data_IF_544144174411
#
_entry.id   IF_544144174411
#
_cell.length_a   1.000
_cell.length_b   1.000
_cell.length_c   1.000
_cell.angle_alpha   90.00
_cell.angle_beta   90.00
_cell.angle_gamma   90.00
#
_symmetry.space_group_name_H-M   'P 1'
#
loop_
_entity.id
_entity.type
_entity.pdbx_description
1 polymer ?
#
# COMPACT_ATOMS: atom_id res chain seq x y z
N UNK A 1 39.00 37.26 -15.49
CA UNK A 1 38.12 36.65 -14.05
C UNK A 1 36.85 37.25 -13.52
N UNK A 2 36.09 36.63 -13.11
CA UNK A 2 34.69 37.11 -12.72
C UNK A 2 35.14 37.55 -10.57
N UNK A 3 34.49 38.58 -10.78
CA UNK A 3 34.99 39.24 -9.42
C UNK A 3 33.60 39.52 -8.68
N UNK A 4 33.63 38.73 -7.57
CA UNK A 4 32.10 39.11 -7.13
C UNK A 4 32.67 39.40 -5.75
N UNK A 5 31.64 40.93 -5.04
CA UNK A 5 31.43 41.46 -4.16
C UNK A 5 30.66 40.86 -2.93
N UNK A 6 30.80 40.11 -1.32
CA UNK A 6 30.20 39.73 -0.86
C UNK A 6 29.43 40.92 0.13
N UNK A 7 29.39 42.20 0.09
CA UNK A 7 28.47 42.92 0.42
C UNK A 7 27.20 43.42 -0.47
N UNK A 8 27.87 43.92 -1.94
CA UNK A 8 27.18 44.55 -2.55
C UNK A 8 26.72 43.53 -3.46
N UNK A 9 26.83 42.17 -3.95
CA UNK A 9 26.68 41.09 -4.74
C UNK A 9 26.65 41.70 -5.83
N UNK A 10 27.40 42.34 -6.57
CA UNK A 10 27.57 42.69 -7.91
C UNK A 10 28.57 42.10 -8.26
N UNK A 11 29.03 41.61 -9.27
CA UNK A 11 29.17 40.71 -10.24
C UNK A 11 30.00 41.87 -11.54
N UNK A 12 31.36 41.54 -11.72
CA UNK A 12 31.93 42.40 -12.62
C UNK A 12 33.47 41.68 -13.04
N UNK A 13 33.77 42.02 -14.37
CA UNK A 13 34.95 41.34 -14.81
C UNK A 13 36.15 41.74 -14.44
N UNK A 14 37.30 41.29 -13.82
CA UNK A 14 38.49 41.53 -13.37
C UNK A 14 40.14 41.42 -14.07
N UNK A 15 40.46 42.21 -14.63
CA UNK A 15 42.04 42.19 -15.45
C UNK A 15 42.66 41.43 -14.49
N UNK A 16 42.69 41.18 -13.07
CA UNK A 16 43.71 40.62 -12.27
C UNK A 16 43.98 40.05 -11.57
N UNK A 17 44.02 38.98 -10.52
CA UNK A 17 43.86 38.41 -9.58
C UNK A 17 43.09 38.87 -8.01
N UNK A 18 43.44 39.68 -8.16
CA UNK A 18 42.83 40.97 -6.46
C UNK A 18 42.51 41.65 -7.22
N UNK A 19 41.51 42.15 -7.30
CA UNK A 19 40.49 43.48 -7.25
C UNK A 19 39.80 44.00 -6.17
N UNK A 20 40.22 45.05 -5.77
CA UNK A 20 39.56 45.98 -5.17
C UNK A 20 37.82 46.45 -5.56
N UNK A 21 36.63 46.43 -5.03
CA UNK A 21 35.67 46.80 -5.51
C UNK A 21 35.17 47.50 -5.61
N UNK A 22 35.03 48.62 -6.98
CA UNK A 22 34.84 49.21 -7.68
C UNK A 22 33.55 50.66 -6.88
N UNK A 23 32.86 50.05 -6.51
CA UNK A 23 31.60 50.44 -5.23
C UNK A 23 32.01 50.56 -4.43
N UNK A 24 32.45 49.87 -3.34
CA UNK A 24 32.54 50.12 -2.10
C UNK A 24 34.14 49.93 -1.58
N UNK A 25 35.36 50.07 -1.90
CA UNK A 25 36.25 49.67 -1.77
C UNK A 25 37.10 48.52 -1.14
N UNK A 26 36.28 47.16 -1.26
CA UNK A 26 36.91 46.39 -0.20
C UNK A 26 37.48 45.25 -1.11
N UNK A 27 38.54 44.90 -0.80
CA UNK A 27 39.28 42.84 -1.36
C UNK A 27 38.03 42.37 -1.86
N UNK A 28 38.04 42.19 -3.32
CA UNK A 28 37.21 41.14 -3.81
C UNK A 28 37.92 40.02 -4.01
N UNK A 29 37.56 38.76 -3.92
CA UNK A 29 37.98 37.02 -4.14
C UNK A 29 37.35 36.90 -5.74
N UNK A 30 38.63 36.49 -6.01
CA UNK A 30 38.54 35.96 -7.35
C UNK A 30 37.94 34.49 -7.42
N UNK A 31 36.72 33.80 -8.10
CA UNK A 31 35.74 33.09 -8.21
C UNK A 31 36.40 32.23 -9.18
N UNK A 32 37.77 30.67 -9.30
CA UNK A 32 37.78 30.37 -10.54
C UNK A 32 36.91 29.40 -10.68
N UNK A 33 36.08 29.03 -11.62
CA UNK A 33 35.22 28.57 -11.94
C UNK A 33 35.53 26.78 -12.10
N UNK A 34 35.49 26.09 -10.69
CA UNK A 34 35.49 24.77 -11.04
C UNK A 34 35.24 24.29 -9.76
N UNK A 35 34.60 24.78 -9.10
CA UNK A 35 33.67 24.21 -8.07
C UNK A 35 32.21 24.07 -8.99
N UNK A 36 31.30 23.17 -9.02
CA UNK A 36 30.20 22.74 -9.22
C UNK A 36 28.94 24.00 -8.15
N UNK A 37 27.96 24.38 -8.98
CA UNK A 37 27.60 25.11 -7.82
C UNK A 37 26.96 24.68 -6.82
N UNK A 38 27.40 24.72 -5.28
CA UNK A 38 26.59 24.42 -4.42
C UNK A 38 25.46 24.68 -4.33
N UNK A 39 24.25 24.13 -4.15
CA UNK A 39 22.75 24.03 -4.26
C UNK A 39 22.72 25.47 -3.11
N UNK A 40 21.67 26.40 -3.64
CA UNK A 40 21.69 27.49 -1.73
C UNK A 40 21.27 26.45 -1.24
N UNK A 41 21.56 26.81 0.16
CA UNK A 41 21.31 25.86 1.59
C UNK A 41 19.97 26.85 1.58
N UNK A 42 18.54 25.49 1.22
CA UNK A 42 17.80 25.98 1.49
C UNK A 42 17.19 26.27 3.29
N UNK A 43 17.27 27.66 3.65
CA UNK A 43 16.75 27.89 4.86
C UNK A 43 15.81 27.14 5.18
N UNK A 44 15.65 26.09 6.24
CA UNK A 44 15.00 25.53 6.75
C UNK A 44 14.05 26.57 7.67
N UNK A 45 13.41 27.47 7.36
CA UNK A 45 12.34 28.00 8.12
C UNK A 45 11.57 26.35 8.53
N UNK A 46 11.59 26.07 10.10
CA UNK A 46 11.00 25.36 10.74
C UNK A 46 9.76 25.73 10.84
N UNK A 47 9.47 24.58 9.79
CA UNK A 47 7.82 24.72 9.33
C UNK A 47 7.21 24.89 11.33
N UNK A 48 6.70 25.16 11.66
CA UNK A 48 6.05 25.12 12.91
C UNK A 48 5.68 23.46 13.36
N UNK A 49 5.97 22.75 14.05
CA UNK A 49 5.31 21.23 14.04
C UNK A 49 3.96 21.93 14.67
N UNK A 50 2.81 21.48 13.54
CA UNK A 50 1.77 21.18 14.29
C UNK A 50 1.76 20.56 15.79
N UNK A 51 1.08 20.91 16.98
CA UNK A 51 0.65 20.77 18.22
C UNK A 51 0.69 19.22 17.84
N UNK A 52 1.09 18.34 19.06
CA UNK A 52 0.93 17.04 18.82
C UNK A 52 -0.52 16.86 19.32
N UNK A 53 -0.88 16.30 18.21
CA UNK A 53 -2.66 15.53 18.10
C UNK A 53 -2.60 14.97 19.54
N UNK A 54 -2.75 14.82 20.47
CA UNK A 54 -3.27 13.95 21.65
C UNK A 54 -4.11 12.58 21.14
N UNK A 55 -3.07 11.83 20.30
CA UNK A 55 -3.76 10.66 19.91
C UNK A 55 -4.00 9.55 21.09
N UNK A 56 -4.59 9.71 21.98
CA UNK A 56 -5.02 8.93 23.01
C UNK A 56 -3.51 8.06 23.83
N UNK A 57 -2.31 8.24 23.47
CA UNK A 57 -1.82 7.47 24.08
C UNK A 57 -0.71 8.14 25.33
N UNK A 58 -1.29 9.17 25.86
CA UNK A 58 -0.83 9.82 26.95
C UNK A 58 -0.89 8.94 28.14
N UNK A 59 -1.37 7.81 28.67
CA UNK A 59 -1.63 6.91 29.56
C UNK A 59 -1.00 5.74 29.45
N UNK A 60 0.04 5.59 28.16
CA UNK A 60 0.94 4.24 28.03
C UNK A 60 1.85 4.13 29.27
N UNK A 61 2.28 3.71 29.73
CA UNK A 61 3.33 3.16 31.06
C UNK A 61 4.29 1.96 30.81
N UNK A 62 5.55 2.01 31.11
CA UNK A 62 6.57 1.20 30.92
C UNK A 62 6.93 0.74 29.60
N UNK A 63 7.45 -0.38 28.87
CA UNK A 63 7.67 -1.18 28.29
C UNK A 63 6.97 -0.26 26.66
N UNK A 64 5.39 -0.22 26.90
CA UNK A 64 4.77 0.16 25.87
C UNK A 64 5.00 1.86 25.65
N UNK A 65 5.26 2.71 26.70
CA UNK A 65 5.66 3.65 26.17
C UNK A 65 7.13 3.88 25.47
N UNK A 66 8.43 3.26 25.85
CA UNK A 66 9.02 2.91 25.05
C UNK A 66 9.17 2.62 23.69
N UNK A 67 8.17 1.60 23.35
CA UNK A 67 7.65 1.32 22.21
C UNK A 67 7.03 2.59 20.94
N UNK A 68 6.50 3.18 21.58
CA UNK A 68 5.50 4.43 21.36
C UNK A 68 6.51 5.36 20.91
N UNK A 69 7.47 5.67 21.81
CA UNK A 69 8.70 6.38 21.24
C UNK A 69 9.57 6.32 19.78
N UNK A 70 9.75 4.93 20.34
CA UNK A 70 10.16 4.75 19.28
C UNK A 70 9.35 4.94 17.81
N UNK A 71 8.47 3.62 17.90
CA UNK A 71 7.49 3.71 16.71
C UNK A 71 7.53 5.26 15.83
N UNK A 72 6.85 6.43 17.10
CA UNK A 72 6.71 7.67 16.57
C UNK A 72 7.38 8.49 15.36
N UNK A 73 8.66 7.51 15.50
CA UNK A 73 9.79 8.37 14.77
C UNK A 73 9.15 8.01 13.19
N UNK A 74 9.12 6.62 13.21
CA UNK A 74 8.84 6.11 11.87
C UNK A 74 7.90 6.57 10.99
N UNK A 75 6.54 7.16 11.81
CA UNK A 75 5.39 7.29 10.79
C UNK A 75 5.65 8.37 9.67
N UNK A 76 6.78 9.33 9.75
CA UNK A 76 6.85 10.51 8.57
C UNK A 76 6.99 9.40 7.37
N UNK A 77 7.51 8.35 7.43
CA UNK A 77 7.43 7.14 6.20
C UNK A 77 6.35 7.05 5.17
N UNK A 78 5.70 7.01 5.84
CA UNK A 78 4.15 6.79 5.31
C UNK A 78 3.24 7.39 5.47
N UNK A 79 2.28 7.61 4.57
CA UNK A 79 1.43 8.25 4.15
C UNK A 79 0.32 8.78 5.46
N UNK A 80 -0.16 9.77 5.32
CA UNK A 80 -0.83 10.15 7.26
C UNK A 80 -2.25 9.25 7.27
N UNK A 81 -2.59 8.24 6.45
CA UNK A 81 -3.64 7.63 6.92
C UNK A 81 -3.45 6.16 7.05
N UNK A 82 -2.35 5.66 6.73
CA UNK A 82 -1.53 4.47 7.06
C UNK A 82 -0.91 4.60 8.23
N UNK A 83 -0.69 5.67 8.74
CA UNK A 83 0.34 6.21 10.21
C UNK A 83 -0.03 5.09 11.52
N UNK A 84 -1.33 5.24 11.89
CA UNK A 84 -2.16 4.25 12.76
C UNK A 84 -1.76 3.09 12.73
N UNK A 85 -1.93 2.48 11.76
CA UNK A 85 -1.44 0.93 10.98
C UNK A 85 -0.27 0.72 11.25
N UNK A 86 0.20 1.24 10.73
CA UNK A 86 1.96 1.52 10.75
C UNK A 86 2.56 1.65 12.22
N UNK A 87 2.13 2.65 12.79
CA UNK A 87 2.67 2.63 14.63
C UNK A 87 2.01 0.87 15.32
N UNK A 88 0.95 0.93 15.27
CA UNK A 88 -0.14 -0.45 15.92
C UNK A 88 1.24 -1.42 15.44
N UNK A 89 1.29 -1.86 14.05
CA UNK A 89 2.00 -2.70 13.65
C UNK A 89 3.78 -3.09 14.21
N UNK A 90 4.36 -1.94 14.25
CA UNK A 90 5.56 -1.78 15.43
C UNK A 90 5.42 -2.09 16.44
N UNK A 91 4.54 -1.23 17.52
CA UNK A 91 4.72 -1.83 18.71
C UNK A 91 3.79 -3.67 18.83
N UNK A 92 2.92 -3.87 18.25
CA UNK A 92 3.13 -5.39 18.42
C UNK A 92 4.16 -6.00 17.77
N UNK A 93 4.93 -5.97 16.72
CA UNK A 93 6.47 -6.32 16.79
C UNK A 93 7.54 -6.47 17.74
N UNK A 94 6.94 -5.08 18.31
CA UNK A 94 8.24 -4.77 19.24
C UNK A 94 7.90 -5.52 20.06
N UNK A 95 6.53 -5.76 20.99
CA UNK A 95 5.67 -6.74 22.13
C UNK A 95 6.36 -8.04 21.42
N UNK A 96 5.81 -8.56 20.68
CA UNK A 96 6.37 -10.66 20.28
C UNK A 96 7.95 -10.52 20.57
N UNK A 97 8.61 -9.76 19.84
CA UNK A 97 10.10 -9.50 19.95
C UNK A 97 10.49 -9.80 21.30
N UNK A 98 10.07 -8.84 22.19
CA UNK A 98 10.57 -8.83 23.56
C UNK A 98 10.00 -10.28 24.03
N UNK A 99 8.94 -10.74 24.01
CA UNK A 99 8.20 -12.10 24.81
C UNK A 99 9.21 -12.90 24.56
N UNK A 100 10.03 -13.08 23.10
CA UNK A 100 10.94 -13.96 22.38
C UNK A 100 12.42 -14.43 23.36
N UNK A 101 12.44 -13.13 24.89
CA UNK A 101 13.48 -13.28 25.45
C UNK A 101 14.82 -13.27 25.13
N UNK A 102 15.31 -13.11 23.70
CA UNK A 102 16.65 -12.69 22.77
C UNK A 102 16.99 -11.87 22.74
N UNK A 103 17.15 -10.75 23.88
CA UNK A 103 17.28 -9.39 23.21
C UNK A 103 18.49 -8.74 23.44
N UNK A 104 18.91 -7.85 23.54
CA UNK A 104 19.51 -6.99 24.03
C UNK A 104 18.81 -5.74 24.40
N UNK A 105 19.15 -4.93 25.88
CA UNK A 105 18.39 -3.91 26.23
C UNK A 105 18.93 -3.26 26.04
N UNK A 106 19.31 -2.82 24.66
CA UNK A 106 19.03 -1.77 23.75
C UNK A 106 18.91 -1.18 23.07
N UNK A 107 18.27 0.25 22.96
CA UNK A 107 17.25 1.38 21.98
C UNK A 107 17.90 1.07 20.60
N UNK A 108 18.73 0.42 20.31
CA UNK A 108 18.89 0.17 18.70
C UNK A 108 18.43 -1.13 18.44
N UNK A 109 17.88 -2.09 18.97
CA UNK A 109 17.36 -3.18 18.42
C UNK A 109 15.97 -2.80 17.89
N UNK A 110 15.49 -2.15 19.12
CA UNK A 110 13.97 -1.84 18.79
C UNK A 110 14.09 -0.90 17.50
N UNK A 111 14.76 0.53 17.31
CA UNK A 111 15.39 0.68 16.60
C UNK A 111 15.36 -0.13 15.00
N UNK A 112 16.11 -1.62 15.19
CA UNK A 112 16.32 -2.64 14.49
C UNK A 112 14.61 -3.07 13.25
N UNK A 113 13.98 -3.51 14.49
CA UNK A 113 12.66 -4.38 15.13
C UNK A 113 11.48 -3.08 13.59
N UNK A 114 11.96 -1.69 14.22
CA UNK A 114 10.97 -0.61 13.50
C UNK A 114 11.67 -0.13 12.41
N UNK A 115 12.52 -0.87 11.95
CA UNK A 115 12.87 -0.28 10.47
C UNK A 115 12.58 -1.56 9.70
N UNK A 116 12.86 -2.92 10.08
CA UNK A 116 12.45 -3.86 9.39
C UNK A 116 10.95 -3.67 9.42
N UNK A 117 9.87 -3.88 10.07
CA UNK A 117 8.48 -3.91 9.95
C UNK A 117 8.49 -2.56 8.45
N UNK A 118 8.74 -1.59 9.27
CA UNK A 118 8.48 -0.18 8.13
C UNK A 118 8.89 -0.49 6.54
N UNK A 119 9.69 -1.21 6.48
CA UNK A 119 9.93 -1.61 4.82
C UNK A 119 9.43 -2.96 4.41
N UNK A 120 8.85 -3.96 5.37
CA UNK A 120 8.07 -4.60 5.08
C UNK A 120 6.50 -4.40 5.18
N UNK A 121 6.08 -3.82 6.39
CA UNK A 121 4.90 -2.62 5.70
C UNK A 121 4.96 -2.33 4.34
N UNK A 122 5.53 -1.48 3.94
CA UNK A 122 5.77 -0.37 2.58
C UNK A 122 6.14 -2.00 1.50
N UNK A 123 6.77 -3.14 1.48
CA UNK A 123 6.99 -3.92 1.16
C UNK A 123 5.76 -4.62 0.38
N UNK A 124 5.22 -5.46 1.48
CA UNK A 124 3.22 -5.45 1.25
C UNK A 124 2.85 -5.07 0.63
N UNK A 125 2.81 -3.40 0.87
CA UNK A 125 1.90 -2.23 0.40
C UNK A 125 1.98 -2.01 -1.38
N UNK A 126 3.41 -1.91 -1.55
CA UNK A 126 3.42 -1.91 -2.96
C UNK A 126 3.38 -3.43 -3.89
N UNK A 127 3.42 -4.81 -3.15
CA UNK A 127 3.17 -5.89 -3.69
C UNK A 127 1.43 -5.83 -3.86
N UNK A 128 0.93 -5.12 -2.71
CA UNK A 128 -0.76 -5.40 -3.16
C UNK A 128 -1.28 -4.31 -4.14
N UNK A 129 -0.83 -3.28 -4.46
CA UNK A 129 -1.01 -2.24 -5.14
C UNK A 129 -0.27 -2.85 -6.69
N UNK A 130 0.93 -3.15 -6.90
CA UNK A 130 1.36 -3.16 -8.29
C UNK A 130 1.29 -4.38 -8.81
N UNK A 131 0.91 -5.89 -7.72
CA UNK A 131 0.84 -7.16 -8.26
C UNK A 131 2.15 -7.87 -8.16
N UNK A 132 3.50 -7.21 -8.62
CA UNK A 132 4.55 -7.71 -8.72
C UNK A 132 5.88 -6.86 -7.50
N UNK A 133 6.49 -7.75 -7.33
CA UNK A 133 7.48 -7.42 -6.44
C UNK A 133 8.90 -7.04 -7.13
N UNK A 134 9.81 -6.00 -7.54
CA UNK A 134 11.16 -6.34 -7.69
C UNK A 134 12.14 -7.64 -7.47
N UNK A 135 11.51 -8.26 -6.34
CA UNK A 135 12.16 -9.07 -5.78
C UNK A 135 12.05 -10.58 -6.58
N UNK A 136 10.81 -10.48 -7.21
CA UNK A 136 10.51 -11.55 -8.15
C UNK A 136 11.39 -11.10 -9.44
N UNK A 137 11.93 -10.12 -9.92
CA UNK A 137 12.25 -10.37 -10.87
C UNK A 137 14.05 -10.54 -10.81
N UNK A 138 14.60 -11.01 -11.95
CA UNK A 138 16.03 -11.53 -11.63
C UNK A 138 17.32 -10.56 -12.24
N UNK A 139 18.44 -11.00 -11.20
CA UNK A 139 19.42 -9.48 -10.96
C UNK A 139 19.41 -9.17 -12.81
N UNK A 140 19.82 -9.62 -13.61
CA UNK A 140 19.54 -8.49 -15.15
C UNK A 140 18.45 -8.09 -15.35
N UNK A 141 17.17 -8.18 -15.17
CA UNK A 141 15.94 -7.40 -14.93
C UNK A 141 16.20 -6.05 -14.08
N UNK A 142 16.60 -6.52 -12.78
CA UNK A 142 16.66 -5.49 -12.03
C UNK A 142 17.76 -3.94 -12.39
N UNK A 143 19.01 -4.97 -13.10
CA UNK A 143 19.70 -3.70 -13.53
C UNK A 143 19.11 -3.21 -15.02
N UNK A 144 18.85 -3.76 -15.34
CA UNK A 144 18.37 -2.86 -16.72
C UNK A 144 17.11 -2.01 -16.07
N UNK A 145 16.52 -2.42 -15.21
CA UNK A 145 15.36 -1.51 -14.87
C UNK A 145 15.94 -0.04 -14.27
N UNK A 146 17.26 -0.44 -13.55
CA UNK A 146 18.08 0.37 -13.17
C UNK A 146 18.51 1.50 -13.98
N UNK A 147 18.99 1.10 -14.85
CA UNK A 147 19.81 2.10 -16.09
C UNK A 147 18.73 2.83 -16.56
N UNK A 148 17.36 1.71 -16.98
CA UNK A 148 16.14 2.67 -17.64
C UNK A 148 15.04 3.85 -16.75
N UNK A 149 15.44 3.88 -15.67
CA UNK A 149 15.05 4.68 -14.38
C UNK A 149 13.30 3.82 -14.29
N UNK A 150 13.05 2.42 -14.74
CA UNK A 150 11.81 2.03 -14.73
C UNK A 150 11.09 1.69 -13.18
N UNK A 151 12.14 1.45 -12.86
CA UNK A 151 12.20 0.72 -10.96
C UNK A 151 10.43 1.88 -10.59
N UNK A 152 10.06 0.75 -9.35
CA UNK A 152 9.18 1.08 -8.54
C UNK A 152 7.90 1.73 -9.40
N UNK A 153 7.49 2.87 -9.32
CA UNK A 153 5.90 3.38 -10.02
C UNK A 153 6.66 3.32 -11.57
N UNK A 154 7.29 3.08 -12.18
CA UNK A 154 7.57 3.00 -13.71
C UNK A 154 7.35 1.17 -14.53
N UNK A 155 6.96 0.40 -13.38
CA UNK A 155 7.62 -0.90 -13.70
C UNK A 155 6.66 -1.63 -14.93
N UNK A 156 7.10 -1.96 -15.83
CA UNK A 156 6.39 -2.46 -17.06
C UNK A 156 5.75 -3.80 -16.72
N UNK A 157 6.09 -4.11 -15.47
CA UNK A 157 6.00 -5.93 -14.63
C UNK A 157 4.26 -5.06 -13.90
N UNK A 158 4.47 -3.99 -13.53
CA UNK A 158 3.20 -3.66 -12.19
C UNK A 158 2.23 -3.59 -13.02
N UNK A 159 1.48 -4.24 -12.42
CA UNK A 159 -0.67 -4.29 -12.64
C UNK A 159 -0.49 -2.56 -11.92
N UNK A 160 -0.77 -1.98 -13.11
CA UNK A 160 -1.69 -0.48 -13.32
C UNK A 160 -3.24 -0.79 -12.81
N UNK A 161 -3.43 -0.39 -11.09
CA UNK A 161 -4.94 0.07 -11.07
C UNK A 161 -5.24 1.58 -11.74
N UNK A 162 -5.98 1.03 -12.44
CA UNK A 162 -6.72 2.39 -12.74
C UNK A 162 -8.16 2.61 -12.34
N UNK A 163 -8.15 4.40 -12.02
CA UNK A 163 -8.95 4.72 -11.80
C UNK A 163 -10.55 4.16 -12.08
N UNK A 164 -11.57 3.77 -11.00
CA UNK A 164 -12.90 2.91 -11.22
C UNK A 164 -13.84 4.62 -12.00
N UNK A 165 -13.40 5.48 -11.70
CA UNK A 165 -14.15 7.16 -12.59
C UNK A 165 -13.59 7.66 -13.64
N UNK A 166 -12.34 6.23 -14.20
CA UNK A 166 -11.72 7.15 -15.58
C UNK A 166 -13.04 6.92 -16.86
N UNK A 167 -13.55 7.99 -16.96
CA UNK A 167 -14.05 8.14 -18.48
C UNK A 167 -13.17 7.15 -19.87
N UNK A 168 -14.40 6.39 -20.06
CA UNK A 168 -13.77 5.49 -21.42
C UNK A 168 -14.93 5.57 -22.15
N UNK A 169 -14.62 5.40 -23.60
CA UNK A 169 -15.07 5.89 -25.14
C UNK A 169 -15.87 4.30 -25.12
N UNK A 170 -17.03 4.21 -25.01
CA UNK A 170 -17.92 3.14 -25.61
C UNK A 170 -18.62 3.39 -26.93
N UNK A 171 -18.79 2.66 -28.05
CA UNK A 171 -19.07 2.70 -29.41
C UNK A 171 -18.58 3.60 -30.35
N UNK A 172 -19.00 3.73 -31.61
CA UNK A 172 -18.80 4.17 -32.39
C UNK A 172 -19.38 5.97 -32.40
N UNK A 173 -20.47 6.25 -31.94
CA UNK A 173 -20.42 7.61 -31.69
C UNK A 173 -19.84 8.51 -30.34
N UNK A 174 -18.86 7.68 -30.06
CA UNK A 174 -17.94 8.75 -29.13
C UNK A 174 -18.65 8.66 -27.68
N UNK A 175 -19.50 7.99 -27.29
CA UNK A 175 -20.14 8.14 -25.71
C UNK A 175 -19.23 7.55 -24.55
N UNK A 176 -19.32 8.69 -24.07
CA UNK A 176 -17.80 8.18 -22.33
C UNK A 176 -18.56 7.89 -21.34
N UNK A 177 -18.42 6.58 -21.03
CA UNK A 177 -19.15 5.79 -19.60
C UNK A 177 -17.87 6.16 -18.73
N UNK A 178 -18.29 5.68 -17.51
CA UNK A 178 -17.17 5.17 -16.49
C UNK A 178 -16.58 3.65 -16.47
N UNK A 179 -15.23 3.56 -16.54
CA UNK A 179 -15.01 2.22 -16.33
C UNK A 179 -15.75 1.48 -15.38
N UNK A 180 -16.22 2.29 -14.12
CA UNK A 180 -17.13 1.67 -12.55
C UNK A 180 -18.28 0.47 -13.61
N UNK A 181 -18.92 1.27 -14.34
CA UNK A 181 -19.90 1.06 -15.03
C UNK A 181 -19.67 -0.04 -16.32
N UNK A 182 -18.40 -0.55 -16.59
CA UNK A 182 -18.09 -1.54 -17.39
C UNK A 182 -17.81 -2.66 -16.42
N UNK A 183 -17.79 -2.75 -15.07
CA UNK A 183 -17.67 -3.55 -14.62
C UNK A 183 -18.73 -4.48 -14.45
N UNK A 184 -19.67 -5.67 -15.14
CA UNK A 184 -20.16 -6.26 -14.93
C UNK A 184 -20.84 -6.29 -13.32
N UNK A 185 -21.67 -5.44 -12.42
CA UNK A 185 -21.69 -6.07 -11.43
C UNK A 185 -21.69 -7.33 -10.88
N UNK A 186 -20.84 -8.03 -10.12
CA UNK A 186 -20.85 -9.65 -9.56
C UNK A 186 -21.16 -9.49 -8.39
N UNK A 187 -22.06 -8.21 -7.89
CA UNK A 187 -22.61 -7.99 -6.54
C UNK A 187 -23.50 -8.66 -6.46
N UNK A 188 -23.91 -10.10 -6.11
CA UNK A 188 -24.85 -11.11 -5.86
C UNK A 188 -26.06 -10.27 -5.82
N UNK A 189 -26.98 -9.90 -6.30
CA UNK A 189 -28.72 -9.30 -6.23
C UNK A 189 -28.62 -9.15 -4.69
N UNK A 190 -29.33 -8.26 -4.17
CA UNK A 190 -29.61 -8.30 -2.76
C UNK A 190 -30.53 -9.60 -2.89
N UNK A 191 -30.89 -9.66 -3.42
CA UNK A 191 -32.26 -10.71 -2.67
C UNK A 191 -31.81 -12.08 -3.33
N UNK A 192 -30.53 -12.19 -3.70
CA UNK A 192 -29.57 -13.75 -4.34
C UNK A 192 -28.96 -13.75 -2.81
N UNK A 193 -28.30 -12.67 -2.01
CA UNK A 193 -27.95 -12.94 -1.32
C UNK A 193 -28.75 -13.20 0.06
N UNK A 194 -29.45 -12.50 0.07
CA UNK A 194 -31.01 -12.63 1.03
C UNK A 194 -31.72 -14.27 0.97
N UNK A 195 -31.52 -14.76 -0.15
CA UNK A 195 -32.23 -16.09 -0.47
C UNK A 195 -30.91 -17.05 0.30
N UNK A 196 -29.52 -16.75 -0.15
CA UNK A 196 -28.76 -17.53 0.55
C UNK A 196 -28.51 -17.61 2.32
N UNK A 197 -28.62 -16.19 2.77
CA UNK A 197 -28.62 -16.01 4.38
C UNK A 197 -29.83 -17.07 4.75
N UNK A 198 -31.03 -17.41 4.35
CA UNK A 198 -32.18 -18.13 4.95
C UNK A 198 -31.31 -19.60 4.62
N UNK A 199 -30.52 -20.04 3.59
CA UNK A 199 -30.17 -21.31 3.32
C UNK A 199 -28.82 -21.68 4.17
N UNK A 200 -27.88 -20.55 4.69
CA UNK A 200 -26.79 -20.32 5.71
C UNK A 200 -27.75 -20.69 7.03
N UNK A 201 -28.17 -20.28 7.63
CA UNK A 201 -29.29 -19.84 8.75
C UNK A 201 -29.88 -21.42 8.95
N UNK A 202 -30.34 -21.95 8.23
CA UNK A 202 -31.07 -23.67 7.78
C UNK A 202 -30.07 -24.79 7.54
N UNK A 203 -28.87 -24.46 7.62
CA UNK A 203 -27.60 -24.97 7.16
C UNK A 203 -27.40 -25.54 8.23
N UNK A 204 -27.42 -27.32 8.17
CA UNK A 204 -26.57 -27.99 9.47
C UNK A 204 -25.22 -27.77 9.84
N UNK A 205 -24.74 -27.74 10.88
CA UNK A 205 -23.48 -27.37 11.69
C UNK A 205 -22.89 -28.57 10.88
N UNK A 206 -22.82 -29.42 10.66
CA UNK A 206 -22.17 -30.74 10.29
C UNK A 206 -21.69 -30.78 8.66
N UNK A 207 -22.62 -30.00 7.93
CA UNK A 207 -22.23 -29.16 6.79
C UNK A 207 -20.89 -28.28 6.84
N UNK A 208 -20.95 -27.08 7.61
CA UNK A 208 -20.23 -26.29 7.65
C UNK A 208 -18.79 -26.49 8.53
N UNK A 209 -18.70 -27.42 9.40
CA UNK A 209 -17.63 -28.45 9.72
C UNK A 209 -16.85 -29.49 8.47
N UNK A 210 -17.90 -29.51 7.69
CA UNK A 210 -16.91 -30.34 6.08
C UNK A 210 -16.25 -29.44 5.43
N UNK A 211 -17.27 -27.98 5.49
CA UNK A 211 -16.53 -26.72 4.64
C UNK A 211 -15.14 -26.42 4.70
N UNK A 212 -15.45 -26.14 5.95
CA UNK A 212 -13.90 -25.99 6.72
C UNK A 212 -12.62 -26.46 7.02
N UNK A 213 -13.21 -28.16 7.01
CA UNK A 213 -12.22 -28.99 6.94
C UNK A 213 -11.45 -28.63 5.04
N UNK A 214 -12.47 -28.52 4.51
CA UNK A 214 -12.13 -28.67 2.79
C UNK A 214 -11.05 -27.05 2.72
N UNK A 215 -11.67 -25.73 3.34
CA UNK A 215 -10.48 -24.71 3.56
C UNK A 215 -9.51 -24.87 3.46
N UNK A 216 -9.39 -25.68 4.97
CA UNK A 216 -8.12 -25.74 5.41
C UNK A 216 -7.15 -26.86 5.15
N UNK A 217 -7.65 -27.40 3.78
CA UNK A 217 -7.25 -28.53 2.90
C UNK A 217 -7.21 -30.20 3.88
N UNK A 218 -7.63 -30.38 4.57
CA UNK A 218 -7.79 -31.76 5.45
C UNK A 218 -8.63 -32.50 4.59
N UNK A 219 -7.76 -33.48 4.71
CA UNK A 219 -8.87 -34.76 3.85
C UNK A 219 -10.50 -35.17 4.85
N UNK A 220 -11.20 -35.29 3.89
CA UNK A 220 -12.52 -35.79 4.56
C UNK A 220 -12.69 -37.03 4.23
N UNK A 221 -13.54 -37.63 5.54
CA UNK A 221 -13.80 -39.03 6.39
C UNK A 221 -14.98 -39.25 5.60
N UNK A 222 -14.60 -40.83 5.36
CA UNK A 222 -15.75 -41.34 4.92
C UNK A 222 -17.29 -41.16 5.30
N UNK A 223 -17.49 -40.54 6.23
CA UNK A 223 -19.13 -39.97 7.07
C UNK A 223 -18.97 -38.73 6.44
N UNK A 224 -18.45 -38.32 6.34
CA UNK A 224 -18.14 -36.67 5.59
C UNK A 224 -19.14 -36.46 4.31
N UNK A 225 -18.40 -37.55 3.64
CA UNK A 225 -18.59 -37.36 2.08
C UNK A 225 -19.91 -38.19 1.61
N UNK A 226 -20.10 -39.53 2.55
CA UNK A 226 -22.19 -39.99 2.61
C UNK A 226 -22.69 -39.16 3.19
N UNK A 227 -22.65 -38.18 4.13
CA UNK A 227 -23.22 -37.01 4.63
C UNK A 227 -23.59 -35.82 3.63
N UNK A 228 -22.42 -35.38 2.76
CA UNK A 228 -22.48 -34.95 1.08
C UNK A 228 -23.11 -35.03 0.33
N UNK A 229 -22.88 -37.07 0.57
CA UNK A 229 -23.92 -37.03 -1.35
C UNK A 229 -25.34 -37.34 -0.75
N UNK A 230 -25.54 -37.45 1.05
CA UNK A 230 -27.02 -37.45 1.22
C UNK A 230 -27.77 -36.00 0.78
N UNK A 231 -26.97 -35.05 1.54
CA UNK A 231 -27.47 -33.88 0.79
C UNK A 231 -27.27 -33.02 -0.15
N UNK A 232 -26.22 -33.14 -0.97
CA UNK A 232 -26.60 -33.29 -2.28
C UNK A 232 -28.04 -33.91 -3.26
N UNK A 233 -28.31 -35.00 -2.61
CA UNK A 233 -29.14 -35.98 -2.77
C UNK A 233 -31.02 -35.15 -2.62
N UNK A 234 -30.35 -34.66 -1.23
CA UNK A 234 -31.78 -33.61 -0.52
C UNK A 234 -31.73 -32.37 -1.51
N UNK A 235 -30.82 -31.60 -1.89
CA UNK A 235 -30.85 -30.39 -2.26
C UNK A 235 -31.08 -30.71 -4.23
N UNK A 236 -31.29 -31.53 -4.44
CA UNK A 236 -31.14 -32.11 -6.31
C UNK A 236 -32.80 -32.56 -6.09
N UNK A 237 -33.66 -32.98 -5.16
CA UNK A 237 -34.84 -33.04 -4.94
C UNK A 237 -36.12 -31.19 -4.59
N UNK A 238 -34.98 -30.62 -4.39
CA UNK A 238 -35.67 -29.03 -3.84
C UNK A 238 -35.75 -28.62 -4.84
N UNK A 239 -34.40 -28.47 -5.81
CA UNK A 239 -34.07 -27.67 -6.54
C UNK A 239 -33.23 -28.49 -8.28
N UNK A 240 -34.66 -28.94 -8.29
CA UNK A 240 -34.29 -30.02 -9.87
C UNK A 240 -33.61 -29.04 -10.85
N UNK A 241 -33.82 -27.98 -10.94
CA UNK A 241 -33.00 -27.15 -11.56
C UNK A 241 -31.26 -27.02 -11.67
N UNK A 242 -30.96 -26.85 -10.37
CA UNK A 242 -29.07 -27.33 -9.87
C UNK A 242 -28.75 -28.79 -10.39
N UNK A 243 -30.20 -29.62 -10.26
CA UNK A 243 -29.42 -31.27 -10.39
C UNK A 243 -29.20 -31.63 -11.93
N UNK A 244 -30.35 -30.89 -12.89
CA UNK A 244 -29.95 -30.88 -14.29
C UNK A 244 -28.54 -30.22 -14.78
N UNK A 245 -27.47 -29.87 -14.34
CA UNK A 245 -26.40 -29.19 -14.56
C UNK A 245 -26.86 -27.92 -15.40
N UNK A 246 -28.02 -27.41 -15.26
CA UNK A 246 -28.38 -26.00 -15.62
C UNK A 246 -28.21 -24.67 -14.69
N UNK A 247 -27.32 -23.34 -15.12
CA UNK A 247 -26.91 -22.75 -14.16
C UNK A 247 -28.55 -22.12 -14.08
N UNK A 248 -29.32 -21.97 -12.43
CA UNK A 248 -30.63 -21.02 -12.49
C UNK A 248 -30.16 -19.86 -13.75
N UNK A 249 -30.94 -19.58 -14.66
CA UNK A 249 -31.14 -18.64 -15.16
C UNK A 249 -31.54 -17.58 -14.81
N UNK A 250 -30.47 -16.71 -13.75
CA UNK A 250 -30.48 -15.54 -13.78
C UNK A 250 -31.36 -14.67 -14.34
N UNK A 251 -31.94 -14.13 -14.75
CA UNK A 251 -32.49 -12.70 -15.57
C UNK A 251 -33.34 -12.75 -16.73
N UNK A 252 -34.44 -13.17 -16.30
CA UNK A 252 -35.25 -12.93 -17.30
C UNK A 252 -36.65 -13.32 -16.98
N UNK A 253 -37.48 -12.39 -16.50
CA UNK A 253 -39.04 -12.96 -15.85
C UNK A 253 -39.83 -13.62 -17.29
N UNK A 254 -40.48 -14.22 -16.91
CA UNK A 254 -41.23 -14.90 -18.42
C UNK A 254 -42.37 -13.69 -18.82
N UNK A 255 -42.23 -13.14 -20.02
CA UNK A 255 -43.15 -12.09 -20.10
C UNK A 255 -44.58 -12.76 -19.85
N UNK A 256 -45.92 -13.04 -19.27
CA UNK A 256 -47.02 -13.24 -19.43
C UNK A 256 -47.80 -12.72 -20.31
N UNK A 257 -47.71 -13.89 -20.76
CA UNK A 257 -48.65 -13.80 -22.49
C UNK A 257 -50.13 -13.37 -21.84
N UNK A 258 -50.88 -12.40 -23.07
CA UNK A 258 -52.38 -11.45 -22.58
C UNK A 258 -53.25 -13.33 -22.19
#
# INVERSE_FOLDING_TARGET
MVGHCSKCHKIWTLEAKQGICQWCGQQAYCQTTTTLARLPKSSSQQTQRQPAIDKGYNHLEGKWLTYYNVAVKFLRKVDSQDREDLLHTILVNLAIADENGDKPDTTSWMYGVAHFTVFDFIYEWCSRLKGIRCHNCSHKQRNQCQENNTRGAKCPKAVHLESLYRQVRVGSEGSTVELIELIPAKALDMETQRGFESLINKCPERLLDIVEKKFEGRVLDKPDIVYLFKWRQKLRRVFPELAAGRKPRIGRPRRRGK
#
